data_IF_077378700388
#
_entry.id   IF_077378700388
#
_cell.length_a   1.000
_cell.length_b   1.000
_cell.length_c   1.000
_cell.angle_alpha   90.00
_cell.angle_beta   90.00
_cell.angle_gamma   90.00
#
_symmetry.space_group_name_H-M   'P 1'
#
loop_
_entity.id
_entity.type
_entity.pdbx_description
1 polymer ?
#
# COMPACT_ATOMS: atom_id res chain seq x y z
N UNK A 1 32.49 -9.06 -26.59
CA UNK A 1 32.05 -7.93 -25.94
C UNK A 1 30.61 -7.82 -26.04
N UNK A 2 29.81 -8.00 -25.46
CA UNK A 2 28.53 -7.79 -26.14
C UNK A 2 27.83 -6.83 -25.15
N UNK A 3 27.76 -5.70 -25.83
CA UNK A 3 26.70 -3.98 -25.72
C UNK A 3 25.47 -4.59 -25.29
N UNK A 4 24.88 -4.79 -24.10
CA UNK A 4 23.59 -5.09 -23.75
C UNK A 4 23.18 -3.51 -24.30
N UNK A 5 22.03 -3.46 -24.82
CA UNK A 5 20.92 -2.46 -25.18
C UNK A 5 20.41 -2.16 -24.12
N UNK A 6 21.00 -0.84 -23.88
CA UNK A 6 20.34 0.23 -22.81
C UNK A 6 19.24 0.97 -23.13
N UNK A 7 18.18 0.76 -23.77
CA UNK A 7 17.47 1.16 -24.30
C UNK A 7 15.97 0.31 -23.55
N UNK A 8 16.32 -0.52 -22.68
CA UNK A 8 15.50 -1.87 -21.95
C UNK A 8 15.11 -0.79 -20.95
N UNK A 9 16.01 -0.14 -20.35
CA UNK A 9 15.41 1.07 -19.10
C UNK A 9 14.74 1.97 -19.21
N UNK A 10 14.22 2.56 -20.23
CA UNK A 10 13.67 3.27 -20.18
C UNK A 10 11.85 3.29 -19.93
N UNK A 11 11.54 3.84 -18.67
CA UNK A 11 10.20 3.90 -18.05
C UNK A 11 9.57 4.12 -19.57
N UNK A 12 8.48 3.75 -20.19
CA UNK A 12 7.71 4.15 -21.47
C UNK A 12 6.68 5.55 -20.81
N UNK A 13 6.58 5.47 -19.94
CA UNK A 13 5.92 6.21 -19.42
C UNK A 13 6.66 7.47 -19.04
N UNK A 14 6.54 8.34 -19.84
CA UNK A 14 7.11 10.05 -20.29
C UNK A 14 6.51 10.40 -18.53
N UNK A 15 7.94 11.11 -17.68
CA UNK A 15 7.04 11.50 -16.28
C UNK A 15 6.50 12.46 -16.81
N UNK A 16 4.87 12.65 -16.67
CA UNK A 16 4.39 13.75 -16.26
C UNK A 16 4.18 14.46 -15.21
N UNK A 17 4.93 16.02 -14.91
CA UNK A 17 4.40 16.35 -13.94
C UNK A 17 3.57 16.66 -12.99
N UNK A 18 2.65 17.17 -13.87
CA UNK A 18 1.12 17.32 -13.53
C UNK A 18 0.51 15.98 -12.74
N UNK A 19 0.74 14.92 -13.00
CA UNK A 19 0.15 13.41 -12.31
C UNK A 19 1.15 13.18 -11.71
N UNK A 20 2.69 13.15 -11.73
CA UNK A 20 3.06 12.15 -10.97
C UNK A 20 4.00 12.63 -9.71
N UNK A 21 3.56 13.92 -8.99
CA UNK A 21 4.28 13.98 -7.86
C UNK A 21 5.37 15.18 -8.16
N UNK A 22 6.09 15.46 -7.30
CA UNK A 22 7.74 15.14 -7.06
C UNK A 22 8.62 13.98 -7.52
N UNK A 23 9.53 14.44 -8.63
CA UNK A 23 10.53 13.33 -8.95
C UNK A 23 10.94 12.81 -7.73
N UNK A 24 10.26 11.49 -7.56
CA UNK A 24 11.07 10.66 -6.33
C UNK A 24 12.66 10.38 -6.74
N UNK A 25 13.23 10.34 -5.57
CA UNK A 25 14.55 10.46 -5.66
C UNK A 25 15.45 9.44 -6.38
N UNK A 26 16.71 9.87 -6.78
CA UNK A 26 17.28 8.52 -7.47
C UNK A 26 17.01 7.14 -6.90
N UNK A 27 17.66 7.16 -5.65
CA UNK A 27 17.23 5.93 -4.95
C UNK A 27 16.02 5.11 -5.21
N UNK A 28 14.84 5.87 -5.07
CA UNK A 28 13.60 5.06 -5.45
C UNK A 28 13.53 4.56 -6.60
N UNK A 29 14.46 4.95 -7.37
CA UNK A 29 14.64 4.17 -9.04
C UNK A 29 15.78 2.42 -9.26
N UNK A 30 15.83 2.33 -7.90
CA UNK A 30 16.06 0.95 -7.49
C UNK A 30 15.64 -0.36 -8.44
N UNK A 31 14.39 0.15 -8.45
CA UNK A 31 13.48 -0.78 -9.68
C UNK A 31 13.46 -0.45 -10.54
N UNK A 32 14.20 -1.07 -11.19
CA UNK A 32 14.40 -1.30 -13.48
C UNK A 32 13.40 -2.23 -13.59
N UNK A 33 12.90 -1.97 -15.30
CA UNK A 33 11.94 -2.72 -15.30
C UNK A 33 12.53 -3.84 -15.56
N UNK A 34 13.73 -4.02 -16.38
CA UNK A 34 14.87 -4.92 -16.63
C UNK A 34 15.02 -6.09 -15.02
N UNK A 35 14.95 -5.37 -14.14
CA UNK A 35 14.79 -5.72 -12.84
C UNK A 35 13.87 -6.84 -12.65
N UNK A 36 12.58 -5.87 -12.72
CA UNK A 36 11.32 -6.72 -12.31
C UNK A 36 10.60 -7.91 -13.50
N UNK A 37 11.18 -7.71 -14.93
CA UNK A 37 11.14 -9.04 -15.46
C UNK A 37 12.03 -10.35 -14.90
N UNK A 38 13.11 -10.02 -14.93
CA UNK A 38 14.24 -10.69 -14.02
C UNK A 38 13.54 -11.52 -12.95
N UNK A 39 13.14 -10.70 -12.07
CA UNK A 39 12.07 -11.04 -10.96
C UNK A 39 10.95 -11.63 -10.92
N UNK A 40 9.87 -11.50 -11.88
CA UNK A 40 8.97 -12.40 -12.14
C UNK A 40 9.20 -13.98 -12.90
N UNK A 41 10.43 -13.68 -13.30
CA UNK A 41 10.57 -15.10 -14.65
C UNK A 41 11.28 -15.54 -13.40
N UNK A 42 12.27 -15.59 -12.21
CA UNK A 42 12.32 -16.20 -11.69
C UNK A 42 11.81 -16.65 -9.66
N UNK A 43 10.50 -15.83 -10.04
CA UNK A 43 9.20 -16.09 -8.51
C UNK A 43 8.60 -17.31 -9.26
N UNK A 44 8.37 -17.00 -11.08
CA UNK A 44 7.50 -17.74 -11.81
C UNK A 44 8.41 -19.47 -11.97
N UNK A 45 9.57 -19.76 -12.29
CA UNK A 45 9.97 -20.67 -12.56
C UNK A 45 10.88 -21.92 -11.69
N UNK A 46 11.37 -21.00 -10.48
CA UNK A 46 12.28 -21.40 -8.95
C UNK A 46 11.53 -21.72 -8.09
N UNK A 47 10.34 -20.99 -7.60
CA UNK A 47 9.22 -20.89 -6.61
C UNK A 47 8.22 -21.57 -6.58
N UNK A 48 8.23 -22.44 -6.29
CA UNK A 48 6.84 -23.30 -5.72
C UNK A 48 6.24 -23.84 -4.72
N UNK A 49 5.89 -23.27 -3.72
CA UNK A 49 5.60 -23.08 -2.65
C UNK A 49 4.83 -24.15 -2.17
N UNK A 50 5.36 -24.54 -1.14
CA UNK A 50 4.26 -25.86 -0.15
C UNK A 50 3.48 -24.95 0.64
N UNK A 51 2.39 -25.83 0.94
CA UNK A 51 1.29 -25.07 2.36
C UNK A 51 1.85 -26.21 3.58
N UNK A 52 1.98 -24.79 4.32
CA UNK A 52 1.96 -25.40 6.07
C UNK A 52 0.94 -25.82 6.62
N UNK A 53 1.13 -26.70 7.37
CA UNK A 53 -0.13 -27.00 8.00
C UNK A 53 -0.97 -25.85 8.98
N UNK A 54 -0.08 -24.76 9.29
CA UNK A 54 -0.52 -24.05 9.71
C UNK A 54 -1.77 -23.13 9.00
N UNK A 55 -1.29 -22.91 7.77
CA UNK A 55 -2.04 -21.85 6.69
C UNK A 55 -3.08 -22.88 6.61
N UNK A 56 -2.79 -24.23 5.90
CA UNK A 56 -4.24 -25.05 6.12
C UNK A 56 -5.26 -24.59 6.71
N UNK A 57 -4.84 -25.18 8.72
CA UNK A 57 -5.52 -25.05 9.42
C UNK A 57 -6.48 -23.67 9.45
N UNK A 58 -5.60 -22.43 9.19
CA UNK A 58 -6.29 -21.29 8.87
C UNK A 58 -7.30 -21.00 8.24
N UNK A 59 -6.48 -21.89 6.90
CA UNK A 59 -7.56 -21.21 5.70
C UNK A 59 -9.23 -22.33 5.80
N UNK A 60 -9.11 -22.84 6.43
CA UNK A 60 -10.44 -24.12 6.77
C UNK A 60 -11.35 -23.18 7.91
N UNK A 61 -10.29 -22.77 8.73
CA UNK A 61 -11.40 -22.03 9.56
C UNK A 61 -12.06 -21.01 9.10
N UNK A 62 -11.70 -19.81 8.17
CA UNK A 62 -12.05 -19.13 7.83
C UNK A 62 -12.55 -19.36 6.33
N UNK A 63 -12.89 -20.60 5.65
CA UNK A 63 -13.59 -21.29 4.84
C UNK A 63 -15.61 -21.55 5.37
N UNK A 64 -15.32 -22.20 6.72
CA UNK A 64 -15.74 -22.62 7.67
C UNK A 64 -17.18 -21.28 8.01
N UNK A 65 -16.23 -20.20 8.98
CA UNK A 65 -16.55 -19.04 9.39
C UNK A 65 -17.55 -18.36 8.02
N UNK A 66 -16.86 -18.16 6.71
CA UNK A 66 -17.48 -17.72 5.71
C UNK A 66 -18.83 -18.36 5.17
N UNK A 67 -18.74 -19.61 5.43
CA UNK A 67 -20.26 -20.00 5.29
C UNK A 67 -20.74 -20.38 5.82
N UNK A 68 -20.91 -19.91 7.35
CA UNK A 68 -22.00 -20.16 8.39
C UNK A 68 -22.59 -18.72 8.18
N UNK A 69 -21.58 -17.48 7.61
CA UNK A 69 -21.88 -16.47 7.74
C UNK A 69 -22.76 -16.15 6.35
N UNK A 70 -23.72 -16.77 6.04
CA UNK A 70 -24.64 -16.88 4.84
C UNK A 70 -26.08 -15.90 5.12
N UNK A 71 -25.53 -14.32 5.29
CA UNK A 71 -26.67 -13.40 4.69
C UNK A 71 -27.63 -13.75 3.17
N UNK A 72 -28.88 -13.68 3.82
CA UNK A 72 -29.68 -13.81 2.46
C UNK A 72 -29.88 -13.57 1.07
N UNK A 73 -29.12 -12.50 0.89
CA UNK A 73 -28.60 -11.84 -0.59
C UNK A 73 -26.93 -12.08 -1.02
N UNK A 74 -26.23 -13.13 -0.02
CA UNK A 74 -24.54 -13.05 -0.55
C UNK A 74 -24.42 -13.91 -1.69
N UNK A 75 -23.72 -14.18 -2.60
CA UNK A 75 -23.11 -14.30 -3.58
C UNK A 75 -22.62 -16.47 -2.78
N UNK A 76 -23.42 -17.32 -3.45
CA UNK A 76 -23.20 -18.70 -3.08
C UNK A 76 -21.62 -18.99 -3.15
N UNK A 77 -21.22 -19.35 -1.47
CA UNK A 77 -19.71 -19.58 -0.98
C UNK A 77 -19.62 -21.32 -1.70
N UNK A 78 -18.63 -21.46 -2.34
CA UNK A 78 -18.92 -22.94 -2.94
C UNK A 78 -17.30 -23.42 -2.53
N UNK A 79 -16.75 -24.97 -3.33
CA UNK A 79 -15.57 -24.94 -2.73
C UNK A 79 -15.08 -24.62 -3.70
N UNK A 80 -14.82 -23.81 -4.97
CA UNK A 80 -14.17 -23.28 -5.60
C UNK A 80 -13.61 -22.00 -4.87
N UNK A 81 -14.37 -21.14 -3.92
CA UNK A 81 -14.11 -20.17 -3.30
C UNK A 81 -12.37 -20.63 -2.06
N UNK A 82 -12.66 -21.94 -1.73
CA UNK A 82 -11.70 -22.42 -0.79
C UNK A 82 -10.25 -22.75 -2.21
N UNK A 83 -10.57 -22.80 -3.34
CA UNK A 83 -9.20 -23.26 -4.48
C UNK A 83 -9.18 -21.48 -4.50
N UNK A 84 -9.94 -20.59 -4.49
CA UNK A 84 -9.01 -19.33 -4.88
C UNK A 84 -8.23 -18.49 -3.50
N UNK A 85 -8.68 -19.41 -2.28
CA UNK A 85 -8.04 -18.57 -1.06
C UNK A 85 -6.50 -19.55 -0.94
N UNK A 86 -6.17 -20.60 -1.58
CA UNK A 86 -5.48 -21.06 -1.95
C UNK A 86 -4.21 -20.72 -2.42
N UNK A 87 -4.75 -20.68 -3.72
CA UNK A 87 -4.22 -19.58 -5.30
C UNK A 87 -4.04 -18.06 -4.90
N UNK A 88 -4.61 -17.52 -4.24
CA UNK A 88 -3.93 -16.17 -2.92
C UNK A 88 -3.04 -16.60 -2.43
N UNK A 89 -2.92 -17.53 -1.23
CA UNK A 89 -2.15 -17.44 -0.26
C UNK A 89 -0.85 -18.00 -1.07
N UNK A 90 -0.67 -19.12 -2.05
CA UNK A 90 0.13 -19.31 -2.83
C UNK A 90 1.40 -18.17 -3.83
N UNK A 91 -0.27 -17.44 -4.00
CA UNK A 91 0.76 -16.24 -5.09
C UNK A 91 1.17 -15.34 -4.20
N UNK A 92 1.11 -14.93 -2.70
CA UNK A 92 1.46 -14.20 -1.85
C UNK A 92 2.90 -14.94 -1.27
N UNK A 93 3.08 -16.08 -1.09
CA UNK A 93 4.40 -16.36 -0.99
C UNK A 93 5.20 -16.12 -2.15
N UNK A 94 4.71 -16.59 -3.47
CA UNK A 94 5.47 -16.40 -4.42
C UNK A 94 6.30 -15.02 -4.70
N UNK A 95 5.07 -13.70 -4.32
CA UNK A 95 5.36 -12.61 -4.72
C UNK A 95 6.86 -12.72 -3.35
N UNK A 96 6.57 -13.11 -2.10
CA UNK A 96 7.96 -13.05 -1.28
C UNK A 96 9.46 -13.97 -1.54
N UNK A 97 9.08 -14.56 -2.35
CA UNK A 97 9.91 -15.29 -3.47
C UNK A 97 10.28 -16.95 -1.66
N UNK A 98 9.12 -16.85 -1.05
CA UNK A 98 9.10 -18.32 -0.04
C UNK A 98 8.84 -19.45 -0.67
N UNK A 99 9.52 -20.78 -0.48
CA UNK A 99 9.30 -21.84 -0.48
C UNK A 99 8.13 -22.70 0.10
N UNK A 100 7.68 -21.75 1.43
CA UNK A 100 6.60 -22.10 2.21
C UNK A 100 5.58 -21.12 2.62
N UNK A 101 4.46 -21.62 2.31
CA UNK A 101 3.48 -20.67 2.66
C UNK A 101 3.34 -20.66 4.42
N UNK A 102 2.93 -19.45 4.14
CA UNK A 102 3.14 -19.22 6.16
C UNK A 102 2.02 -18.86 6.53
N UNK A 103 1.46 -18.44 7.46
CA UNK A 103 -0.22 -18.24 8.19
C UNK A 103 -0.42 -16.91 7.57
N UNK A 104 0.63 -15.69 7.85
CA UNK A 104 0.57 -14.84 7.04
C UNK A 104 0.08 -14.57 5.93
N UNK A 105 0.66 -15.29 5.10
CA UNK A 105 0.30 -15.49 3.49
C UNK A 105 -1.12 -15.70 3.52
N UNK A 106 -1.78 -16.59 4.23
CA UNK A 106 -2.96 -17.25 4.41
C UNK A 106 -3.47 -16.04 5.01
N UNK A 107 -3.64 -15.09 5.80
CA UNK A 107 -4.21 -14.37 6.06
C UNK A 107 -4.44 -13.05 4.90
N UNK A 108 -3.23 -12.77 4.62
CA UNK A 108 -3.60 -11.48 3.46
C UNK A 108 -4.29 -12.09 2.17
N UNK A 109 -4.34 -13.15 2.19
CA UNK A 109 -4.65 -14.13 0.88
C UNK A 109 -6.36 -13.93 0.50
N UNK A 110 -7.07 -14.28 2.22
CA UNK A 110 -8.42 -14.52 2.63
C UNK A 110 -8.89 -13.21 3.05
N UNK A 111 -7.94 -12.13 3.26
CA UNK A 111 -8.56 -10.60 3.36
C UNK A 111 -8.59 -9.87 2.08
N UNK A 112 -7.55 -10.02 1.38
CA UNK A 112 -7.97 -9.83 -0.52
C UNK A 112 -9.53 -10.39 -0.65
N UNK A 113 -10.07 -11.20 -0.33
CA UNK A 113 -11.30 -12.28 -1.01
C UNK A 113 -12.28 -11.54 -0.04
N UNK A 114 -12.16 -11.49 1.01
CA UNK A 114 -12.90 -11.14 1.93
C UNK A 114 -13.61 -9.37 1.52
N UNK A 115 -12.58 -8.80 1.40
CA UNK A 115 -12.16 -7.08 0.64
C UNK A 115 -13.15 -6.94 -1.05
N UNK A 116 -12.83 -8.19 -1.57
CA UNK A 116 -13.76 -8.70 -2.47
C UNK A 116 -15.34 -8.27 -2.86
N UNK A 117 -15.73 -9.66 -1.55
CA UNK A 117 -16.69 -10.01 -1.35
C UNK A 117 -17.51 -9.39 -1.14
N UNK A 118 -17.19 -8.30 0.03
CA UNK A 118 -18.12 -7.43 1.31
C UNK A 118 -18.05 -6.04 0.87
N UNK A 119 -16.42 -5.42 0.48
CA UNK A 119 -16.00 -3.67 0.36
C UNK A 119 -15.62 -3.49 1.96
N UNK A 120 -15.87 -4.87 3.04
CA UNK A 120 -15.46 -4.58 4.29
C UNK A 120 -13.40 -4.03 4.36
N UNK A 121 -13.24 -3.28 5.01
CA UNK A 121 -12.27 -2.62 5.48
C UNK A 121 -11.54 -4.14 6.04
N UNK A 122 -10.34 -4.38 5.42
CA UNK A 122 -9.24 -4.99 5.93
C UNK A 122 -8.96 -4.55 7.68
N UNK A 123 -9.57 -5.77 9.15
CA UNK A 123 -9.09 -5.47 9.59
C UNK A 123 -7.65 -5.07 10.14
N UNK A 124 -6.83 -3.83 10.16
CA UNK A 124 -6.05 -3.19 10.19
C UNK A 124 -5.24 -3.56 11.28
N UNK A 125 -4.79 -4.74 11.61
CA UNK A 125 -3.43 -5.27 12.19
C UNK A 125 -2.00 -4.26 11.39
N UNK A 126 -1.39 -3.56 12.22
CA UNK A 126 -0.88 -2.51 12.20
C UNK A 126 0.80 -3.29 11.92
N UNK A 127 1.09 -3.51 10.76
CA UNK A 127 2.18 -4.30 10.18
C UNK A 127 2.91 -2.59 9.31
N UNK A 128 3.00 -1.51 10.17
CA UNK A 128 3.78 -0.68 10.10
C UNK A 128 4.64 -0.48 8.11
N UNK A 129 3.65 -0.78 7.39
CA UNK A 129 3.88 -0.66 6.00
C UNK A 129 2.61 -0.01 5.37
N UNK A 130 2.28 0.81 6.46
CA UNK A 130 1.46 2.55 5.99
C UNK A 130 2.37 2.80 4.80
N UNK A 131 1.88 2.77 3.14
CA UNK A 131 1.79 3.92 2.71
C UNK A 131 1.57 5.08 2.86
N UNK A 132 0.57 5.01 3.55
CA UNK A 132 -0.24 6.26 3.78
C UNK A 132 0.32 7.57 5.11
N UNK A 133 0.71 7.24 5.73
CA UNK A 133 1.06 8.34 6.59
C UNK A 133 1.95 9.32 6.32
N UNK A 134 1.93 9.84 5.18
CA UNK A 134 2.06 11.12 4.34
C UNK A 134 1.13 11.85 4.82
N UNK A 135 -0.23 11.62 4.61
CA UNK A 135 -1.20 12.60 4.57
C UNK A 135 -1.70 13.29 6.08
N UNK A 136 -1.50 12.96 6.69
CA UNK A 136 -1.29 13.24 8.35
C UNK A 136 0.10 13.97 8.59
N UNK A 137 0.82 14.51 7.87
CA UNK A 137 1.73 15.50 7.63
C UNK A 137 1.34 16.75 7.24
N UNK A 138 0.37 16.32 5.99
CA UNK A 138 -0.20 18.09 5.59
C UNK A 138 -0.99 17.88 6.36
N UNK A 139 -1.87 17.83 7.20
CA UNK A 139 -3.07 18.51 7.92
C UNK A 139 -2.07 19.47 9.64
N UNK A 140 -0.84 18.90 9.84
CA UNK A 140 0.57 19.16 10.75
C UNK A 140 0.96 20.35 9.83
N UNK A 141 1.16 20.39 8.33
CA UNK A 141 1.59 21.81 7.68
C UNK A 141 0.87 22.76 7.64
N UNK A 142 -0.80 22.72 7.46
CA UNK A 142 -1.93 23.39 7.61
C UNK A 142 -1.96 23.98 9.17
N UNK A 143 -1.86 23.40 9.98
CA UNK A 143 -1.75 23.90 11.80
C UNK A 143 -0.96 24.57 11.58
N UNK A 144 0.43 24.26 10.86
CA UNK A 144 1.81 25.16 11.16
C UNK A 144 1.45 26.76 10.64
N UNK A 145 1.10 26.87 9.47
CA UNK A 145 0.52 27.88 8.34
C UNK A 145 -0.43 28.40 8.93
N UNK A 146 -1.10 28.23 9.75
CA UNK A 146 -2.65 28.91 10.25
C UNK A 146 -1.88 29.76 11.60
N UNK A 147 -1.21 28.68 12.25
CA UNK A 147 0.05 29.69 13.13
C UNK A 147 0.74 30.66 13.51
N UNK A 148 1.09 30.58 11.80
CA UNK A 148 2.21 31.56 11.85
C UNK A 148 1.43 32.82 11.00
N UNK A 149 -0.07 32.59 10.20
CA UNK A 149 -0.90 33.51 10.25
C UNK A 149 -1.60 34.91 11.59
N UNK A 150 -1.89 33.79 12.37
CA UNK A 150 -2.59 34.55 13.47
C UNK A 150 -1.39 35.08 14.27
N UNK A 151 0.34 34.83 14.30
CA UNK A 151 1.37 35.45 14.85
C UNK A 151 1.93 37.03 13.98
N UNK A 152 1.59 36.38 12.71
CA UNK A 152 1.41 37.81 11.56
C UNK A 152 0.46 38.74 11.83
N UNK A 153 -0.59 38.65 12.13
CA UNK A 153 -2.13 39.19 12.69
C UNK A 153 -1.77 39.76 13.94
N UNK A 154 -1.15 39.06 15.11
CA UNK A 154 -0.74 39.71 16.33
C UNK A 154 0.29 41.02 15.75
N UNK A 155 1.19 40.38 15.24
CA UNK A 155 2.39 41.13 14.54
C UNK A 155 1.73 42.64 14.47
N UNK A 156 0.82 42.59 13.06
CA UNK A 156 0.36 43.59 12.58
C UNK A 156 -0.54 44.38 13.04
N UNK A 157 -1.47 44.11 13.99
CA UNK A 157 -1.51 44.86 15.39
C UNK A 157 -0.99 46.43 16.50
N UNK A 158 0.16 44.73 16.72
CA UNK A 158 1.02 45.58 17.41
C UNK A 158 1.59 47.05 16.65
N UNK A 159 2.12 46.60 15.28
CA UNK A 159 2.51 47.77 14.77
C UNK A 159 1.41 48.82 14.13
N UNK A 160 0.50 48.41 14.11
CA UNK A 160 -0.91 49.34 13.49
C UNK A 160 -1.12 50.32 15.31
N UNK A 161 -1.38 49.83 16.57
CA UNK A 161 -1.09 50.57 17.77
C UNK A 161 0.29 51.48 17.90
N UNK A 162 1.28 50.86 17.66
CA UNK A 162 2.72 51.86 17.43
C UNK A 162 2.29 52.80 16.49
N UNK A 163 1.89 52.54 15.19
CA UNK A 163 1.59 53.61 14.18
C UNK A 163 0.56 54.95 14.77
N UNK A 164 -0.88 54.43 15.40
CA UNK A 164 -1.31 55.51 16.11
C UNK A 164 -0.53 55.99 17.03
N UNK A 165 -0.22 55.27 17.85
CA UNK A 165 0.74 56.09 18.78
C UNK A 165 1.87 57.23 18.40
N UNK A 166 2.47 56.98 17.21
CA UNK A 166 3.25 57.79 16.25
C UNK A 166 2.69 59.11 15.89
N UNK A 167 1.79 58.91 15.53
CA UNK A 167 0.73 59.78 14.53
C UNK A 167 -0.23 61.22 15.63
N UNK A 168 -0.62 60.62 16.77
CA UNK A 168 -1.45 60.72 17.84
C UNK A 168 -0.52 61.54 18.86
N UNK A 169 0.75 61.95 18.94
CA UNK A 169 1.99 62.86 19.98
C UNK A 169 2.89 63.47 18.79
#
# INVERSE_FOLDING_TARGET
EEKGDDRSNEIYVKHNPNLHGPLKSKKDRMFNLTFLKKYIHYAKVKINPTLTTEATQYIVGEYTQLRENRREKSLPITARTLETMIRLATAMARCRLSQEVTKKDAKEGVDILKFALYAEEPDAEDDGLTYDNMENRKDDAEKKEEKRKRREKRARRVCLLWFYTCVYM
#
